data_IF_621054453341
#
_entry.id   IF_621054453341
#
_cell.length_a   1.000
_cell.length_b   1.000
_cell.length_c   1.000
_cell.angle_alpha   90.00
_cell.angle_beta   90.00
_cell.angle_gamma   90.00
#
_symmetry.space_group_name_H-M   'P 1'
#
loop_
_entity.id
_entity.type
_entity.pdbx_description
1 polymer ?
#
# COMPACT_ATOMS: atom_id res chain seq x y z
N UNK A 1 8.26 -7.93 -8.09
CA UNK A 1 7.59 -6.56 -8.72
C UNK A 1 6.38 -6.81 -9.27
N UNK A 2 6.13 -7.90 -10.51
CA UNK A 2 5.06 -8.04 -11.02
C UNK A 2 3.98 -7.68 -10.66
N UNK A 3 3.67 -8.41 -9.06
CA UNK A 3 2.18 -8.43 -8.51
C UNK A 3 1.99 -7.15 -8.01
N UNK A 4 2.99 -6.29 -7.81
CA UNK A 4 2.44 -4.45 -6.79
C UNK A 4 2.24 -3.65 -8.60
N UNK A 5 2.42 -4.17 -9.53
CA UNK A 5 1.89 -3.35 -10.70
C UNK A 5 0.75 -3.98 -11.33
N UNK A 6 0.74 -5.32 -11.54
CA UNK A 6 -0.34 -5.99 -11.85
C UNK A 6 -1.68 -6.36 -11.16
N UNK A 7 -1.22 -5.89 -9.62
CA UNK A 7 -2.49 -6.77 -8.54
C UNK A 7 -3.11 -5.54 -7.91
N UNK A 8 -1.91 -4.65 -7.81
CA UNK A 8 -2.25 -3.48 -6.86
C UNK A 8 -4.08 -2.90 -7.11
N UNK A 9 -4.84 -2.70 -6.07
CA UNK A 9 -6.22 -2.38 -6.89
C UNK A 9 -7.40 -3.55 -7.34
N UNK A 10 -6.75 -4.19 -7.13
CA UNK A 10 -7.20 -5.84 -7.70
C UNK A 10 -8.15 -5.97 -6.60
N UNK A 11 -9.71 -6.41 -7.11
CA UNK A 11 -10.66 -6.91 -5.76
C UNK A 11 -10.05 -8.60 -5.73
N UNK A 12 -10.27 -8.65 -3.89
CA UNK A 12 -10.05 -9.91 -3.34
C UNK A 12 -11.14 -9.70 -2.44
N UNK A 13 -12.30 -10.71 -2.50
CA UNK A 13 -13.26 -10.49 -1.63
C UNK A 13 -14.52 -9.37 -1.51
N UNK A 14 -14.33 -9.09 -2.74
CA UNK A 14 -14.92 -7.66 -2.75
C UNK A 14 -14.28 -6.41 -2.40
N UNK A 15 -13.26 -6.38 -2.02
CA UNK A 15 -12.71 -5.65 -1.45
C UNK A 15 -11.08 -5.10 -2.40
N UNK A 16 -11.03 -4.12 -2.93
CA UNK A 16 -9.92 -3.55 -3.40
C UNK A 16 -7.85 -3.89 -2.62
N UNK A 17 -7.18 -4.53 -3.00
CA UNK A 17 -6.07 -4.92 -2.21
C UNK A 17 -4.94 -3.63 -2.49
N UNK A 18 -4.32 -3.39 -1.48
CA UNK A 18 -3.15 -2.35 -1.33
C UNK A 18 -1.77 -3.77 -1.14
N UNK A 19 -1.27 -3.80 -2.24
CA UNK A 19 -0.34 -4.54 -2.51
C UNK A 19 1.10 -3.51 -2.24
N UNK A 20 1.98 -3.94 -1.16
CA UNK A 20 3.70 -2.96 -0.92
C UNK A 20 4.69 -4.25 -0.49
N UNK A 21 6.01 -3.26 -1.01
CA UNK A 21 7.35 -3.87 -0.26
C UNK A 21 6.87 -4.58 1.34
N UNK A 22 7.85 -5.76 1.78
CA UNK A 22 7.72 -6.04 3.39
C UNK A 22 8.32 -5.18 3.93
N UNK A 23 8.10 -4.40 4.69
CA UNK A 23 8.85 -3.04 5.52
C UNK A 23 8.59 -3.39 6.78
N UNK A 24 9.81 -4.12 8.04
CA UNK A 24 9.14 -4.50 9.24
C UNK A 24 9.27 -3.75 10.18
N UNK A 25 9.74 -2.52 9.80
CA UNK A 25 9.89 -1.59 10.40
C UNK A 25 9.10 -0.52 10.30
N UNK A 26 8.09 -0.13 11.44
CA UNK A 26 6.66 0.96 11.62
C UNK A 26 7.51 2.10 11.37
N UNK A 27 8.39 2.79 11.78
CA UNK A 27 8.76 4.14 12.12
C UNK A 27 8.21 4.97 10.47
N UNK A 28 8.40 4.29 9.27
CA UNK A 28 8.23 4.83 8.26
C UNK A 28 6.61 4.94 8.06
N UNK A 29 5.82 4.05 8.85
CA UNK A 29 4.10 4.11 8.96
C UNK A 29 3.69 4.99 9.91
N UNK A 30 4.79 5.05 10.91
CA UNK A 30 4.21 5.87 11.98
C UNK A 30 4.50 7.52 11.30
N UNK A 31 5.54 8.11 10.72
CA UNK A 31 6.17 9.42 10.59
C UNK A 31 5.04 9.45 9.21
N UNK A 32 4.46 10.63 9.48
CA UNK A 32 2.98 10.74 8.50
C UNK A 32 3.59 11.74 7.29
N UNK A 33 4.76 12.05 7.55
CA UNK A 33 5.96 13.01 6.71
C UNK A 33 5.97 12.93 5.31
N UNK A 34 5.69 11.73 4.86
CA UNK A 34 5.25 11.16 3.55
C UNK A 34 3.95 10.86 2.77
N UNK A 35 2.67 11.30 3.80
CA UNK A 35 1.37 11.21 3.48
C UNK A 35 0.77 12.24 3.31
N UNK A 36 0.37 12.22 1.59
CA UNK A 36 -0.56 13.59 1.79
C UNK A 36 -2.43 13.09 1.48
N UNK A 37 -2.66 14.16 2.44
CA UNK A 37 -4.70 14.54 1.92
C UNK A 37 -4.90 15.33 0.89
N UNK A 38 -5.71 14.21 0.21
CA UNK A 38 -6.02 14.99 -1.62
C UNK A 38 -7.74 15.07 -0.97
N UNK A 39 -8.45 16.00 -0.86
CA UNK A 39 -9.97 16.20 -1.13
C UNK A 39 -10.63 16.13 -2.27
#
# INVERSE_FOLDING_TARGET
>A
EKAIQMLNGSLLSGKAIRINWSRRDPQTRKNSAANLFVK
#
